data_IF_088029555445
#
_entry.id   IF_088029555445
#
_cell.length_a   1.000
_cell.length_b   1.000
_cell.length_c   1.000
_cell.angle_alpha   90.00
_cell.angle_beta   90.00
_cell.angle_gamma   90.00
#
_symmetry.space_group_name_H-M   'P 1'
#
loop_
_entity.id
_entity.type
_entity.pdbx_description
1 polymer ?
#
# COMPACT_ATOMS: atom_id res chain seq x y z
N UNK A 1 10.17 1.04 15.31
CA UNK A 1 11.04 0.35 15.69
C UNK A 1 10.39 0.32 17.30
N UNK A 2 10.80 0.11 18.11
CA UNK A 2 9.89 0.17 19.31
C UNK A 2 8.40 0.51 19.47
N UNK A 3 8.32 1.36 19.40
CA UNK A 3 6.98 1.88 19.28
C UNK A 3 5.78 1.18 18.54
N UNK A 4 6.50 0.28 17.40
CA UNK A 4 5.21 -0.50 16.58
C UNK A 4 5.80 -2.00 17.03
N UNK A 5 6.22 -2.19 18.07
CA UNK A 5 7.03 -3.82 18.14
C UNK A 5 7.30 -4.77 17.41
N UNK A 6 8.15 -4.16 16.33
CA UNK A 6 8.59 -5.29 15.16
C UNK A 6 10.32 -5.22 16.05
N UNK A 7 10.19 -6.51 15.62
CA UNK A 7 11.96 -6.76 15.28
C UNK A 7 13.26 -5.54 14.79
N UNK A 8 14.29 -5.66 15.58
CA UNK A 8 15.32 -4.65 15.05
C UNK A 8 15.64 -5.35 13.75
N UNK A 9 15.68 -6.37 13.59
CA UNK A 9 15.88 -6.48 12.31
C UNK A 9 15.00 -5.77 10.90
N UNK A 10 13.96 -5.60 11.31
CA UNK A 10 13.84 -4.73 10.26
C UNK A 10 13.67 -3.41 9.93
N UNK A 11 14.75 -3.29 10.38
CA UNK A 11 15.16 -1.42 10.39
C UNK A 11 15.58 -1.35 9.00
N UNK A 12 15.93 -1.80 8.04
CA UNK A 12 16.38 -2.27 6.76
C UNK A 12 15.34 -1.33 5.65
N UNK A 13 14.16 -2.40 6.26
CA UNK A 13 13.00 -1.89 5.61
C UNK A 13 12.06 -0.53 5.94
N UNK A 14 12.39 -0.41 7.37
CA UNK A 14 11.98 1.08 8.00
C UNK A 14 12.30 2.35 7.41
N UNK A 15 13.89 2.18 7.05
CA UNK A 15 14.96 3.38 6.68
C UNK A 15 14.53 3.34 4.74
N UNK A 16 14.02 1.94 4.08
CA UNK A 16 13.53 1.98 2.74
C UNK A 16 11.97 2.87 2.85
N UNK A 17 11.44 2.19 3.47
CA UNK A 17 9.82 3.24 3.91
C UNK A 17 9.51 4.69 3.92
N UNK A 18 10.95 5.06 4.57
CA UNK A 18 10.98 6.51 5.29
C UNK A 18 11.47 7.19 3.99
N UNK A 19 12.87 7.09 2.87
CA UNK A 19 13.16 7.27 1.97
C UNK A 19 12.33 7.69 0.84
N UNK A 20 11.28 6.10 0.94
CA UNK A 20 10.40 6.25 -0.05
C UNK A 20 9.11 7.36 0.17
N UNK A 21 8.93 7.26 1.05
CA UNK A 21 7.85 8.72 1.70
C UNK A 21 8.58 9.89 0.87
N UNK A 22 9.84 10.04 1.72
CA UNK A 22 10.65 11.17 1.79
C UNK A 22 11.12 12.13 0.42
N UNK A 23 11.30 10.97 -0.70
CA UNK A 23 11.59 11.00 -1.86
C UNK A 23 10.26 11.57 -3.14
N UNK A 24 8.97 11.30 -2.65
CA UNK A 24 7.64 11.60 -2.74
C UNK A 24 7.24 12.94 -2.10
N UNK A 25 7.64 13.42 -0.68
CA UNK A 25 7.98 14.75 -0.31
C UNK A 25 8.00 15.99 -0.66
N UNK A 26 6.67 17.23 -1.01
CA UNK A 26 7.10 18.40 -1.46
C UNK A 26 8.43 18.77 -0.87
N UNK A 27 9.32 19.52 -1.48
CA UNK A 27 10.59 20.54 -1.39
C UNK A 27 10.41 21.97 -1.68
N UNK A 28 10.05 22.54 -0.60
CA UNK A 28 9.80 24.59 -0.83
C UNK A 28 11.10 24.71 -1.79
N UNK A 29 12.22 24.06 -1.41
CA UNK A 29 13.59 24.87 -2.39
C UNK A 29 13.56 24.54 -4.21
N UNK A 30 13.20 23.54 -4.19
CA UNK A 30 13.21 22.97 -5.86
C UNK A 30 11.66 22.96 -6.53
N UNK A 31 10.54 23.50 -5.61
CA UNK A 31 9.38 23.24 -5.61
C UNK A 31 8.87 22.18 -6.58
N UNK A 32 9.52 21.02 -5.81
CA UNK A 32 9.00 20.15 -6.62
C UNK A 32 9.45 18.61 -5.62
N UNK A 33 9.32 17.50 -6.01
CA UNK A 33 9.07 16.31 -4.92
C UNK A 33 10.68 15.82 -5.87
N UNK A 34 11.86 15.34 -5.06
CA UNK A 34 12.90 14.37 -5.18
C UNK A 34 12.44 13.25 -6.40
N UNK A 35 11.17 12.96 -6.49
CA UNK A 35 10.91 11.71 -7.48
C UNK A 35 10.70 11.83 -8.63
N UNK A 36 9.91 13.78 -8.47
CA UNK A 36 9.59 14.25 -9.94
C UNK A 36 10.94 14.82 -10.80
N UNK A 37 12.06 15.24 -9.92
CA UNK A 37 13.48 15.85 -10.36
C UNK A 37 13.89 14.64 -11.03
N UNK A 38 13.78 13.54 -10.35
CA UNK A 38 14.83 12.42 -11.19
C UNK A 38 13.32 11.53 -12.08
N UNK A 39 12.49 11.72 -12.17
CA UNK A 39 11.57 10.78 -13.02
C UNK A 39 10.93 11.57 -14.16
N UNK A 40 10.68 12.88 -14.00
CA UNK A 40 10.37 14.10 -14.59
C UNK A 40 9.05 13.76 -14.21
N UNK A 41 8.47 12.27 -13.70
CA UNK A 41 6.94 11.89 -13.18
C UNK A 41 6.13 12.61 -11.95
N UNK A 42 5.05 13.17 -12.23
CA UNK A 42 4.50 13.54 -10.61
C UNK A 42 4.52 12.24 -9.88
N UNK A 43 4.74 12.13 -8.92
CA UNK A 43 4.46 11.32 -7.85
C UNK A 43 2.99 10.67 -7.32
N UNK A 44 2.63 9.10 -7.81
CA UNK A 44 1.32 9.02 -7.13
C UNK A 44 1.62 8.61 -5.31
N UNK A 45 0.96 8.81 -4.71
CA UNK A 45 0.62 9.10 -3.44
C UNK A 45 -0.27 8.08 -3.32
N UNK A 46 -1.66 7.89 -3.82
CA UNK A 46 -2.56 7.02 -3.24
C UNK A 46 -2.52 5.58 -2.83
N UNK A 47 -1.60 5.31 -3.21
CA UNK A 47 -1.00 4.12 -2.15
C UNK A 47 -0.06 4.06 -0.87
N UNK A 48 -0.22 5.42 -0.57
CA UNK A 48 0.85 5.97 0.60
C UNK A 48 0.38 5.10 2.26
N UNK A 49 1.05 3.96 3.01
CA UNK A 49 0.72 3.89 4.08
C UNK A 49 1.84 3.86 5.14
N UNK A 50 1.41 4.29 6.55
CA UNK A 50 2.26 4.37 7.78
C UNK A 50 2.73 3.00 7.85
N UNK A 51 4.29 2.95 8.12
CA UNK A 51 5.19 2.06 8.47
C UNK A 51 4.89 1.35 9.77
N UNK A 52 4.25 0.29 10.10
CA UNK A 52 3.70 -0.18 10.83
C UNK A 52 2.18 -0.67 10.92
N UNK A 53 1.64 -0.14 9.82
CA UNK A 53 0.01 -0.31 9.93
C UNK A 53 -0.10 -1.77 10.10
N UNK A 54 -1.07 -1.80 11.22
CA UNK A 54 -2.11 -3.37 10.91
C UNK A 54 -2.30 -3.45 9.73
N UNK A 55 -2.43 -4.48 8.57
CA UNK A 55 -3.10 -4.98 7.40
C UNK A 55 -3.51 -6.22 7.29
N UNK A 56 -4.70 -6.42 6.15
CA UNK A 56 -5.04 -7.80 5.77
C UNK A 56 -4.41 -8.26 4.58
N UNK A 57 -3.60 -9.11 4.58
CA UNK A 57 -2.82 -9.55 3.05
C UNK A 57 -3.67 -10.88 2.65
N UNK A 58 -4.31 -10.62 1.52
CA UNK A 58 -4.30 -11.77 0.50
C UNK A 58 -3.40 -12.39 0.29
N UNK A 59 -3.28 -13.86 0.71
CA UNK A 59 -2.41 -14.98 0.76
C UNK A 59 -3.18 -16.24 -0.49
N UNK A 60 -2.15 -16.15 -1.91
CA UNK A 60 -2.90 -17.36 -2.51
C UNK A 60 -2.06 -18.57 -2.35
N UNK A 61 -2.99 -19.71 -1.17
CA UNK A 61 -2.68 -20.55 -0.76
C UNK A 61 -2.97 -21.39 -1.73
N UNK A 62 -2.10 -22.46 -2.52
CA UNK A 62 -2.41 -23.82 -3.21
C UNK A 62 -3.46 -24.71 -2.81
N UNK A 63 -3.33 -25.30 -1.35
CA UNK A 63 -4.11 -26.11 -1.50
C UNK A 63 -5.61 -25.41 -1.30
N UNK A 64 -6.66 -26.16 -1.57
CA UNK A 64 -8.02 -25.35 -1.86
C UNK A 64 -8.95 -25.34 -0.65
N UNK A 65 -9.61 -24.22 -0.36
CA UNK A 65 -10.65 -23.84 0.66
C UNK A 65 -9.91 -23.50 2.24
N UNK A 66 -8.55 -22.90 2.40
CA UNK A 66 -7.87 -22.59 3.35
C UNK A 66 -8.57 -20.90 3.11
N UNK A 67 -8.45 -20.27 4.92
CA UNK A 67 -8.49 -18.80 4.59
C UNK A 67 -7.74 -18.30 3.99
N UNK A 68 -7.60 -17.06 2.85
CA UNK A 68 -7.01 -16.07 1.90
C UNK A 68 -6.05 -14.97 2.43
N UNK A 69 -6.78 -14.78 3.20
CA UNK A 69 -6.23 -13.32 4.18
C UNK A 69 -5.82 -13.64 5.36
N UNK A 70 -4.43 -12.92 5.88
CA UNK A 70 -3.55 -13.12 6.60
C UNK A 70 -3.29 -11.84 7.66
N UNK A 71 -3.78 -11.71 8.60
CA UNK A 71 -2.81 -10.49 9.32
C UNK A 71 -1.39 -10.12 9.38
N UNK A 72 -1.13 -9.25 8.95
CA UNK A 72 0.21 -8.61 9.35
C UNK A 72 0.16 -6.92 9.56
N UNK A 73 1.88 -7.18 9.14
CA UNK A 73 2.10 -5.57 9.87
C UNK A 73 2.99 -4.81 8.32
N UNK A 74 2.23 -3.87 7.78
CA UNK A 74 2.92 -3.03 6.73
C UNK A 74 4.63 -2.69 7.00
N UNK A 75 5.36 -2.86 6.23
CA UNK A 75 6.70 -2.67 6.30
C UNK A 75 7.43 -1.99 5.14
N UNK A 76 6.96 -1.85 4.19
CA UNK A 76 6.76 -0.95 2.76
C UNK A 76 6.82 -1.62 1.59
N UNK A 77 7.69 -0.97 0.86
CA UNK A 77 6.74 -0.77 -0.62
C UNK A 77 7.82 -1.58 -1.64
N UNK A 78 7.50 -2.57 -2.57
CA UNK A 78 8.23 -3.12 -3.44
C UNK A 78 9.24 -2.24 -4.56
N UNK A 79 10.15 -2.26 -5.29
CA UNK A 79 10.32 -1.62 -6.03
C UNK A 79 10.45 -1.89 -7.32
N UNK A 80 10.10 -3.37 -7.64
CA UNK A 80 9.84 -3.80 -9.08
C UNK A 80 8.52 -4.04 -9.29
N UNK A 81 7.31 -4.03 -8.64
CA UNK A 81 6.01 -3.97 -8.60
C UNK A 81 5.11 -2.66 -7.91
N UNK A 82 3.75 -3.29 -8.20
CA UNK A 82 2.72 -2.28 -7.28
C UNK A 82 2.83 -3.66 -6.17
N UNK A 83 3.12 -3.54 -5.68
CA UNK A 83 3.47 -5.18 -3.84
C UNK A 83 3.69 -4.25 -2.91
N UNK A 84 2.97 -4.20 -1.91
CA UNK A 84 3.51 -3.99 -0.49
C UNK A 84 4.24 -5.11 -0.18
N UNK A 85 5.24 -4.49 1.13
CA UNK A 85 6.07 -5.61 1.48
C UNK A 85 5.35 -5.69 3.14
N UNK A 86 4.95 -6.90 3.38
CA UNK A 86 4.28 -6.84 4.67
C UNK A 86 4.79 -8.24 5.41
N UNK A 87 5.05 -7.66 6.59
CA UNK A 87 5.43 -8.78 7.95
C UNK A 87 4.55 -9.76 8.53
N UNK A 88 4.54 -10.57 8.27
CA UNK A 88 3.81 -11.89 9.32
C UNK A 88 4.22 -12.44 10.60
N UNK A 89 4.03 -11.86 11.01
CA UNK A 89 4.80 -12.12 13.08
C UNK A 89 4.41 -13.80 13.47
N UNK A 90 3.46 -14.67 12.77
CA UNK A 90 3.27 -15.86 13.21
C UNK A 90 4.34 -16.78 12.18
N UNK A 91 4.84 -16.50 11.13
CA UNK A 91 5.96 -16.79 10.34
C UNK A 91 6.68 -16.26 10.20
N UNK A 92 7.43 -14.74 11.24
CA UNK A 92 8.34 -14.08 11.15
C UNK A 92 8.98 -13.64 9.91
N UNK A 93 7.96 -14.24 8.64
CA UNK A 93 8.46 -13.84 7.46
C UNK A 93 8.19 -12.35 6.92
N UNK A 94 8.92 -11.69 5.86
CA UNK A 94 8.41 -10.69 5.67
C UNK A 94 7.89 -11.26 3.73
N UNK A 95 7.13 -10.75 3.23
CA UNK A 95 6.25 -11.43 1.54
C UNK A 95 6.01 -10.28 0.64
N UNK A 96 5.97 -10.04 -0.12
CA UNK A 96 5.46 -9.22 -1.24
C UNK A 96 4.65 -9.77 -1.89
N UNK A 97 3.06 -8.47 -1.28
CA UNK A 97 1.78 -8.97 -1.39
C UNK A 97 0.93 -7.93 -1.84
N UNK A 98 0.61 -8.05 -3.45
CA UNK A 98 -0.48 -6.79 -4.33
C UNK A 98 -1.46 -6.47 -3.38
N UNK A 99 -2.36 -7.38 -2.96
CA UNK A 99 -3.94 -7.33 -2.49
C UNK A 99 -3.30 -7.12 -0.79
N UNK A 100 -3.80 -5.73 -0.29
CA UNK A 100 -3.61 -5.54 1.15
C UNK A 100 -4.57 -4.73 1.73
N UNK A 101 -5.65 -4.78 2.40
CA UNK A 101 -6.37 -3.94 2.82
C UNK A 101 -5.86 -3.67 4.12
N UNK A 102 -5.71 -2.27 4.36
CA UNK A 102 -5.20 -1.44 5.72
C UNK A 102 -6.67 -1.23 6.99
N UNK A 103 -6.30 -1.32 7.99
CA UNK A 103 -7.30 -1.30 8.75
C UNK A 103 -6.61 0.23 9.38
N UNK A 104 -7.60 1.10 8.87
CA UNK A 104 -7.19 2.58 9.24
C UNK A 104 -7.54 2.48 10.83
N UNK A 105 -6.13 3.05 11.57
CA UNK A 105 -6.38 4.59 12.34
C UNK A 105 -6.70 5.83 11.87
N UNK A 106 -7.78 6.12 11.96
CA UNK A 106 -8.46 7.49 11.58
C UNK A 106 -8.40 8.24 12.69
N UNK A 107 -7.65 8.21 13.49
CA UNK A 107 -7.85 9.36 14.66
C UNK A 107 -6.39 10.15 14.32
N UNK A 108 -7.14 11.48 14.16
CA UNK A 108 -6.70 12.59 15.21
C UNK A 108 -7.37 13.68 13.64
N UNK A 109 -8.63 13.97 13.69
CA UNK A 109 -9.57 15.09 13.22
C UNK A 109 -9.81 15.68 14.87
N UNK A 110 -9.64 16.68 15.01
CA UNK A 110 -10.66 17.64 16.53
C UNK A 110 -11.18 17.52 16.31
N UNK A 111 -12.66 17.66 17.22
CA UNK A 111 -13.87 18.28 17.34
C UNK A 111 -14.67 17.87 16.29
N UNK A 112 -16.42 17.59 16.45
CA UNK A 112 -17.22 18.02 17.07
C UNK A 112 -18.66 17.11 16.96
N UNK A 113 -18.74 16.61 18.72
CA UNK A 113 -20.10 16.24 19.15
C UNK A 113 -21.45 16.16 17.83
N UNK A 114 -21.12 14.77 17.78
CA UNK A 114 -22.72 14.28 17.79
C UNK A 114 -22.63 13.00 16.79
N UNK A 115 -22.85 11.87 18.08
CA UNK A 115 -23.31 10.41 18.30
C UNK A 115 -24.07 10.09 17.09
N UNK A 116 -23.63 9.30 15.77
CA UNK A 116 -23.91 8.48 14.85
C UNK A 116 -22.69 7.11 14.68
N UNK A 117 -23.24 6.06 15.34
CA UNK A 117 -21.95 5.06 15.13
C UNK A 117 -22.90 4.45 13.75
N UNK A 118 -21.94 4.77 13.05
CA UNK A 118 -21.46 4.08 12.12
C UNK A 118 -21.10 2.54 12.01
N UNK A 119 -21.98 1.82 12.09
CA UNK A 119 -21.58 0.13 12.32
C UNK A 119 -21.18 0.04 10.57
N UNK A 120 -19.85 -0.64 11.31
CA UNK A 120 -19.27 -1.35 10.33
C UNK A 120 -19.95 -2.03 9.39
N UNK A 121 -19.95 -2.36 8.00
CA UNK A 121 -20.80 -3.81 7.47
C UNK A 121 -20.08 -4.64 7.91
N UNK A 122 -20.68 -6.00 8.43
CA UNK A 122 -20.64 -7.06 9.33
C UNK A 122 -20.01 -8.40 8.31
N UNK A 123 -20.33 -7.85 6.98
CA UNK A 123 -20.02 -9.05 5.62
C UNK A 123 -19.02 -8.28 4.76
N UNK A 124 -17.84 -8.88 4.88
CA UNK A 124 -16.68 -8.64 3.77
C UNK A 124 -17.01 -9.01 2.89
N UNK A 125 -17.90 -8.48 1.78
CA UNK A 125 -17.83 -8.67 0.20
C UNK A 125 -16.56 -8.76 -0.58
N UNK A 126 -15.86 -10.02 -0.61
CA UNK A 126 -15.32 -10.19 -1.81
C UNK A 126 -15.18 -9.84 -3.18
N UNK A 127 -16.59 -9.59 -3.47
CA UNK A 127 -17.23 -9.12 -4.91
C UNK A 127 -16.70 -7.69 -4.99
N UNK A 128 -17.08 -6.76 -4.49
CA UNK A 128 -17.19 -5.39 -4.31
C UNK A 128 -15.21 -5.04 -4.37
N UNK A 129 -14.49 -5.93 -3.80
CA UNK A 129 -13.22 -5.47 -3.77
C UNK A 129 -12.70 -5.68 -5.20
N UNK A 130 -12.89 -7.21 -5.62
CA UNK A 130 -12.52 -7.72 -7.06
C UNK A 130 -13.27 -6.84 -8.59
N UNK A 131 -14.14 -6.01 -8.37
CA UNK A 131 -14.83 -5.12 -8.88
C UNK A 131 -13.99 -3.82 -9.09
N UNK A 132 -13.82 -3.26 -8.40
CA UNK A 132 -12.59 -2.15 -7.33
C UNK A 132 -11.65 -2.20 -8.33
N UNK A 133 -10.85 -3.64 -7.85
CA UNK A 133 -9.71 -3.80 -8.34
C UNK A 133 -10.06 -4.15 -10.47
N UNK A 134 -10.99 -4.52 -10.61
CA UNK A 134 -11.02 -4.69 -12.26
C UNK A 134 -10.83 -3.36 -13.16
N UNK A 135 -11.54 -2.03 -12.56
CA UNK A 135 -11.65 -0.79 -12.67
C UNK A 135 -10.32 -0.26 -12.79
N UNK A 136 -9.42 -0.25 -11.46
CA UNK A 136 -8.36 0.20 -11.45
C UNK A 136 -7.36 -0.49 -12.69
N UNK A 137 -7.15 -1.51 -12.87
CA UNK A 137 -6.68 -2.02 -14.15
C UNK A 137 -6.58 -1.49 -15.39
N UNK A 138 -7.75 -1.25 -15.43
CA UNK A 138 -8.35 -0.65 -16.90
C UNK A 138 -7.76 0.74 -17.19
N UNK A 139 -7.45 1.47 -16.62
CA UNK A 139 -7.59 3.04 -15.89
C UNK A 139 -5.70 3.09 -16.48
N UNK A 140 -4.91 2.38 -16.11
CA UNK A 140 -3.39 2.09 -16.22
C UNK A 140 -2.86 1.57 -17.08
N UNK A 141 -3.69 1.44 -18.43
CA UNK A 141 -2.58 1.10 -19.86
C UNK A 141 -2.56 2.56 -20.51
N UNK A 142 -1.48 3.14 -20.39
CA UNK A 142 -1.38 4.17 -21.60
C UNK A 142 -1.54 3.50 -23.10
N UNK A 143 -2.67 3.67 -23.74
CA UNK A 143 -2.16 3.57 -25.25
C UNK A 143 -0.66 3.88 -25.77
N UNK A 144 -0.37 2.23 -26.75
CA UNK A 144 0.65 2.19 -27.24
C UNK A 144 0.67 2.99 -28.73
N UNK A 145 1.43 3.84 -28.99
CA UNK A 145 1.28 4.64 -30.21
C UNK A 145 1.27 3.51 -31.03
N UNK A 146 0.78 3.03 -31.98
CA UNK A 146 0.61 2.37 -32.91
C UNK A 146 1.56 3.33 -34.33
N UNK A 147 2.72 3.67 -34.41
CA UNK A 147 3.23 4.23 -35.53
C UNK A 147 3.13 2.92 -36.20
N UNK A 148 2.39 2.78 -37.28
CA UNK A 148 2.15 2.06 -38.47
C UNK A 148 3.54 3.40 -39.86
N UNK A 149 4.13 2.53 -40.55
CA UNK A 149 4.16 3.27 -42.07
C UNK A 149 5.65 3.47 -42.36
N UNK A 150 6.04 2.27 -43.62
CA UNK A 150 6.63 2.93 -44.62
C UNK A 150 7.60 3.78 -44.31
N UNK A 151 8.87 3.73 -45.56
CA UNK A 151 9.68 3.20 -46.59
C UNK A 151 10.53 2.25 -46.82
#
# INVERSE_FOLDING_TARGET
MLQAGLPKVMWTYAVMAATYIRNRCYNPRTKKTAFEVFTGQQPNICGMHTFGSCCYAYVQNKKKLDARIKEGVFVGYDKGSPAYLVYFPQSQEVRKVRCVKFTGNVDNVHDNANGRSSKVPDSFDEDVIFSRWSELITEQEPLAQVNGEKQ
#
